data_IF_402378201473
#
_entry.id   IF_402378201473
#
_cell.length_a   1.000
_cell.length_b   1.000
_cell.length_c   1.000
_cell.angle_alpha   90.00
_cell.angle_beta   90.00
_cell.angle_gamma   90.00
#
_symmetry.space_group_name_H-M   'P 1'
#
loop_
_entity.id
_entity.type
_entity.pdbx_description
1 polymer ?
#
# COMPACT_ATOMS: atom_id res chain seq x y z
N UNK A 1 28.25 -4.81 12.07
CA UNK A 1 27.96 -3.78 10.98
C UNK A 1 27.04 -4.63 9.93
N UNK A 2 25.88 -4.04 9.88
CA UNK A 2 24.73 -4.48 9.67
C UNK A 2 25.19 -4.52 8.45
N UNK A 3 25.17 -5.25 7.34
CA UNK A 3 25.27 -5.47 6.15
C UNK A 3 24.08 -4.40 5.49
N UNK A 4 24.46 -3.48 5.15
CA UNK A 4 23.32 -2.18 4.23
C UNK A 4 23.65 -3.49 2.88
N UNK A 5 22.08 -4.02 2.92
CA UNK A 5 21.39 -4.54 1.73
C UNK A 5 21.65 -3.79 0.26
N UNK A 6 22.29 -3.92 -0.73
CA UNK A 6 22.16 -3.00 -2.29
C UNK A 6 20.87 -2.41 -2.52
N UNK A 7 21.57 -1.32 -2.40
CA UNK A 7 20.20 -0.84 -2.90
C UNK A 7 19.27 -1.82 -4.37
N UNK A 8 18.20 -1.87 -3.88
CA UNK A 8 17.46 -2.87 -5.04
C UNK A 8 16.94 -2.07 -6.50
N UNK A 9 16.73 -2.80 -7.49
CA UNK A 9 16.44 -1.40 -8.44
C UNK A 9 14.90 -1.62 -8.62
N UNK A 10 14.46 0.05 -8.38
CA UNK A 10 13.14 0.04 -8.25
C UNK A 10 12.27 -0.18 -9.25
N UNK A 11 12.86 -0.51 -10.35
CA UNK A 11 12.30 -0.03 -11.40
C UNK A 11 11.74 -2.09 -11.60
N UNK A 12 12.62 -2.77 -11.10
CA UNK A 12 12.74 -4.57 -10.60
C UNK A 12 11.40 -4.48 -9.83
N UNK A 13 11.19 -3.66 -8.60
CA UNK A 13 9.89 -3.51 -7.54
C UNK A 13 8.53 -3.34 -8.31
N UNK A 14 8.81 -2.29 -9.08
CA UNK A 14 7.73 -1.55 -10.22
C UNK A 14 7.04 -2.92 -11.22
N UNK A 15 8.16 -4.08 -11.52
CA UNK A 15 8.06 -5.02 -12.48
C UNK A 15 7.61 -6.08 -11.23
N UNK A 16 7.38 -6.11 -10.09
CA UNK A 16 6.64 -6.99 -9.45
C UNK A 16 5.50 -6.81 -9.38
N UNK A 17 4.50 -8.11 -9.85
CA UNK A 17 3.21 -7.91 -10.77
C UNK A 17 2.41 -6.92 -9.85
N UNK A 18 2.08 -6.13 -10.48
CA UNK A 18 0.86 -5.20 -9.77
C UNK A 18 -0.30 -6.15 -9.92
N UNK A 19 -1.17 -6.24 -9.16
CA UNK A 19 -2.23 -7.21 -8.70
C UNK A 19 -3.07 -6.32 -10.07
N UNK A 20 -3.64 -7.32 -11.15
CA UNK A 20 -5.28 -6.47 -11.95
C UNK A 20 -6.11 -6.79 -10.92
N UNK A 21 -7.16 -5.51 -11.53
CA UNK A 21 -7.99 -5.46 -11.02
C UNK A 21 -8.85 -5.05 -11.60
N UNK A 22 -10.35 -5.22 -10.91
CA UNK A 22 -11.79 -4.68 -12.18
C UNK A 22 -12.03 -3.78 -10.90
N UNK A 23 -12.54 -2.53 -11.42
CA UNK A 23 -13.31 -1.68 -10.83
C UNK A 23 -15.00 -2.05 -11.40
N UNK A 24 -15.70 -2.35 -9.97
CA UNK A 24 -17.45 -2.58 -10.22
C UNK A 24 -18.43 -1.35 -9.29
N UNK A 25 -19.31 -0.83 -9.85
CA UNK A 25 -20.16 -0.07 -9.39
C UNK A 25 -21.19 -1.19 -7.80
N UNK A 26 -21.34 -1.31 -7.14
CA UNK A 26 -21.90 -1.94 -6.30
C UNK A 26 -23.39 -1.37 -5.99
N UNK A 27 -23.34 -0.05 -5.37
CA UNK A 27 -24.44 0.67 -5.31
C UNK A 27 -24.21 2.10 -6.01
N UNK A 28 -25.49 2.81 -6.39
CA UNK A 28 -24.85 4.09 -7.01
C UNK A 28 -24.33 4.63 -6.21
N UNK A 29 -23.09 5.14 -7.25
CA UNK A 29 -22.04 6.16 -6.78
C UNK A 29 -21.03 5.60 -5.62
N UNK A 30 -20.89 4.06 -5.84
CA UNK A 30 -20.20 3.36 -5.12
C UNK A 30 -19.61 2.13 -5.80
N UNK A 31 -18.12 2.76 -5.94
CA UNK A 31 -17.53 2.02 -6.84
C UNK A 31 -16.11 0.84 -5.75
N UNK A 32 -15.80 -0.16 -5.81
CA UNK A 32 -15.23 -1.09 -5.71
C UNK A 32 -13.99 -1.48 -6.48
N UNK A 33 -12.60 -1.41 -6.11
CA UNK A 33 -11.33 -2.32 -6.71
C UNK A 33 -11.40 -3.67 -6.18
N UNK A 34 -11.55 -4.59 -6.78
CA UNK A 34 -11.85 -6.24 -6.57
C UNK A 34 -10.27 -6.04 -7.51
N UNK A 35 -9.59 -7.13 -6.75
CA UNK A 35 -8.27 -7.64 -7.23
C UNK A 35 -8.19 -9.30 -6.92
N UNK A 36 -7.37 -9.74 -8.11
CA UNK A 36 -7.03 -11.46 -7.38
C UNK A 36 -6.35 -12.13 -6.01
N UNK A 37 -6.46 -11.79 -5.41
CA UNK A 37 -6.06 -11.49 -3.86
C UNK A 37 -7.22 -12.09 -2.91
N UNK A 38 -6.99 -13.85 -3.02
CA UNK A 38 -7.84 -14.54 -2.57
C UNK A 38 -8.42 -14.49 -1.36
N UNK A 39 -7.75 -12.97 -0.50
CA UNK A 39 -7.93 -13.08 0.78
C UNK A 39 -9.41 -11.76 0.79
N UNK A 40 -9.28 -11.42 -0.66
CA UNK A 40 -10.68 -10.56 -0.65
C UNK A 40 -11.97 -10.79 -0.89
N UNK A 41 -12.06 -12.27 -0.97
CA UNK A 41 -12.98 -13.18 -1.43
C UNK A 41 -13.32 -13.98 -0.05
N UNK A 42 -12.29 -14.59 0.63
CA UNK A 42 -12.00 -15.16 1.71
C UNK A 42 -12.56 -14.27 3.02
N UNK A 43 -12.23 -13.17 3.08
CA UNK A 43 -12.17 -12.44 4.23
C UNK A 43 -13.66 -11.34 3.74
N UNK A 44 -13.91 -11.45 2.69
CA UNK A 44 -15.04 -10.25 2.29
C UNK A 44 -14.89 -8.77 2.14
N UNK A 45 -13.58 -8.77 1.85
CA UNK A 45 -13.15 -7.01 1.39
C UNK A 45 -12.86 -6.50 0.26
N UNK A 46 -12.32 -5.85 -0.16
CA UNK A 46 -11.99 -4.96 -1.19
C UNK A 46 -10.42 -4.23 -1.13
N UNK A 47 -9.28 -4.23 -2.90
CA UNK A 47 -8.46 -3.15 -2.48
C UNK A 47 -8.80 -1.96 -2.20
N UNK A 48 -10.05 -1.46 -2.54
CA UNK A 48 -10.27 0.23 -2.79
C UNK A 48 -11.92 0.44 -2.68
N UNK A 49 -12.62 1.34 -2.09
CA UNK A 49 -13.86 1.70 -2.12
C UNK A 49 -13.35 3.21 -2.40
N UNK A 50 -14.89 3.60 -3.62
CA UNK A 50 -14.94 5.26 -4.17
C UNK A 50 -16.13 5.24 -3.53
N UNK A 51 -16.25 6.14 -2.85
CA UNK A 51 -17.90 6.96 -2.76
C UNK A 51 -17.90 8.44 -2.73
N UNK A 52 -18.36 8.69 -3.40
CA UNK A 52 -18.41 9.98 -4.06
C UNK A 52 -16.69 10.31 -4.18
N UNK A 53 -16.29 11.67 -2.96
CA UNK A 53 -15.26 12.27 -3.38
C UNK A 53 -14.44 11.45 -2.95
N UNK A 54 -14.68 10.16 -1.46
CA UNK A 54 -13.66 9.57 -0.60
C UNK A 54 -13.50 8.57 -1.92
N UNK A 55 -11.62 8.83 -1.27
CA UNK A 55 -11.16 6.96 -1.73
C UNK A 55 -10.80 6.46 -0.39
N UNK A 56 -11.00 4.91 0.11
CA UNK A 56 -10.19 4.29 0.67
C UNK A 56 -9.61 3.02 0.46
N UNK A 57 -7.96 3.28 0.84
CA UNK A 57 -7.29 1.98 0.23
C UNK A 57 -7.17 1.17 1.76
N UNK A 58 -7.35 -0.30 1.32
CA UNK A 58 -7.55 -1.18 2.44
C UNK A 58 -6.13 -1.47 3.17
N UNK A 59 -5.66 -2.06 4.23
CA UNK A 59 -4.07 -2.63 4.75
C UNK A 59 -3.77 -2.83 3.53
N UNK A 60 -2.35 -2.82 2.90
CA UNK A 60 -1.74 -3.14 1.91
C UNK A 60 -0.63 -3.97 2.70
N UNK A 61 0.05 -4.94 1.93
CA UNK A 61 1.05 -5.59 2.71
C UNK A 61 1.90 -6.10 1.05
N UNK A 62 2.74 -6.74 1.42
CA UNK A 62 4.14 -7.00 0.09
C UNK A 62 3.79 -8.30 -0.20
N UNK A 63 2.72 -9.00 -0.05
CA UNK A 63 2.29 -10.10 -0.48
C UNK A 63 2.14 -10.60 -1.98
N UNK A 64 2.49 -11.72 -3.03
CA UNK A 64 2.06 -12.21 -3.92
C UNK A 64 1.86 -13.51 -4.26
N UNK A 65 0.31 -13.55 -4.97
CA UNK A 65 -0.75 -15.07 -4.75
C UNK A 65 0.39 -16.06 -5.06
N UNK A 66 1.17 -16.23 -6.18
CA UNK A 66 2.36 -17.03 -6.37
C UNK A 66 3.79 -17.16 -5.47
N UNK A 67 3.91 -16.05 -5.41
CA UNK A 67 5.24 -16.10 -5.02
C UNK A 67 5.58 -15.81 -3.23
N UNK A 68 3.91 -15.95 -2.65
CA UNK A 68 4.00 -15.15 -1.48
C UNK A 68 4.73 -14.12 -0.65
N UNK A 69 5.71 -13.91 0.54
CA UNK A 69 5.49 -13.06 0.96
C UNK A 69 6.92 -12.02 0.17
N UNK A 70 6.92 -11.04 -0.28
CA UNK A 70 7.91 -10.30 -1.10
C UNK A 70 8.93 -9.99 -0.26
N UNK A 71 10.35 -9.51 -0.34
CA UNK A 71 11.48 -8.87 0.17
C UNK A 71 10.88 -9.41 2.13
N UNK A 72 11.01 -11.15 2.48
CA UNK A 72 10.65 -11.36 3.62
C UNK A 72 11.95 -10.59 5.03
N UNK A 73 13.05 -10.21 4.59
CA UNK A 73 14.05 -9.61 5.76
C UNK A 73 14.01 -7.95 5.36
N UNK A 74 13.00 -7.35 4.70
CA UNK A 74 13.57 -5.67 4.31
C UNK A 74 12.20 -5.02 4.56
N UNK A 75 12.04 -4.25 5.71
CA UNK A 75 11.13 -3.90 5.92
C UNK A 75 10.52 -2.91 4.75
N UNK A 76 11.99 -2.09 4.44
CA UNK A 76 12.11 -0.89 3.33
C UNK A 76 11.44 -1.54 2.24
N UNK A 77 11.93 -2.90 1.94
CA UNK A 77 11.34 -3.25 0.22
C UNK A 77 10.07 -3.06 0.10
N UNK A 78 9.78 -4.17 1.28
CA UNK A 78 7.86 -4.05 1.66
C UNK A 78 7.48 -2.62 1.37
N UNK A 79 7.83 -1.99 2.31
CA UNK A 79 7.28 -0.49 2.16
C UNK A 79 7.07 -0.31 0.83
N UNK A 80 8.30 -0.42 0.11
CA UNK A 80 8.14 0.64 -1.29
C UNK A 80 7.37 -0.38 -2.19
N UNK A 81 7.10 -1.66 -2.16
CA UNK A 81 6.39 -2.44 -2.86
C UNK A 81 4.80 -2.17 -2.74
N UNK A 82 4.76 -1.51 -1.41
CA UNK A 82 3.15 -1.26 -0.84
C UNK A 82 2.42 -0.34 -1.23
N UNK A 83 3.63 0.79 -1.20
CA UNK A 83 3.53 2.61 -1.85
C UNK A 83 3.04 2.40 -2.96
N UNK A 84 3.57 1.42 -3.85
CA UNK A 84 3.29 1.44 -5.70
C UNK A 84 2.34 0.59 -5.61
N UNK A 85 1.72 -0.16 -4.51
CA UNK A 85 0.01 -1.06 -4.62
C UNK A 85 -0.95 0.13 -4.19
N UNK A 86 -0.16 0.97 -3.55
CA UNK A 86 -1.62 1.69 -3.41
C UNK A 86 -1.69 3.16 -4.55
N UNK A 87 -0.67 3.29 -4.82
CA UNK A 87 -0.64 4.31 -6.04
C UNK A 87 -1.22 3.50 -7.41
N UNK A 88 -1.00 2.61 -7.59
CA UNK A 88 -1.54 1.59 -8.63
C UNK A 88 -3.36 1.40 -8.38
N UNK A 89 -3.91 1.29 -7.11
CA UNK A 89 -5.17 1.38 -6.89
C UNK A 89 -6.14 2.65 -6.47
N UNK A 90 -5.27 3.46 -6.05
CA UNK A 90 -5.62 4.83 -6.36
C UNK A 90 -5.74 5.23 -7.89
N UNK A 91 -5.07 5.24 -8.76
CA UNK A 91 -4.93 5.37 -10.14
C UNK A 91 -6.46 4.68 -10.45
N UNK A 92 -6.09 3.54 -10.40
CA UNK A 92 -7.17 2.39 -11.19
C UNK A 92 -8.80 3.10 -10.70
N UNK A 93 -8.83 3.70 -9.39
CA UNK A 93 -10.25 3.79 -8.92
C UNK A 93 -10.56 5.12 -9.13
N UNK A 94 -9.64 6.15 -10.03
CA UNK A 94 -9.76 7.31 -10.58
C UNK A 94 -9.04 8.64 -9.38
N UNK A 95 -8.59 8.29 -8.83
CA UNK A 95 -7.61 9.31 -7.98
C UNK A 95 -5.91 9.04 -8.04
N UNK A 96 -5.28 10.04 -7.71
CA UNK A 96 -3.77 10.22 -7.85
C UNK A 96 -3.38 10.11 -6.47
N UNK A 97 -1.76 10.06 -6.46
CA UNK A 97 -1.41 10.24 -5.25
C UNK A 97 -1.63 11.24 -4.38
N UNK A 98 -1.32 12.44 -4.97
CA UNK A 98 -2.03 13.46 -4.66
C UNK A 98 -3.21 13.85 -3.74
N UNK A 99 -4.34 13.23 -3.93
CA UNK A 99 -5.58 13.04 -3.59
C UNK A 99 -5.35 12.45 -1.76
N UNK A 100 -3.82 12.07 -1.52
CA UNK A 100 -3.78 11.69 -0.39
C UNK A 100 -3.98 11.97 0.73
N UNK A 101 -4.82 12.28 1.30
CA UNK A 101 -4.80 13.14 3.26
C UNK A 101 -4.76 12.52 4.28
N UNK A 102 -4.38 10.71 4.15
CA UNK A 102 -3.84 10.60 5.28
C UNK A 102 -3.36 9.06 4.89
N UNK A 103 -2.09 8.58 5.93
CA UNK A 103 -1.53 6.71 6.01
C UNK A 103 -1.34 6.84 7.15
N UNK A 104 -1.58 5.62 7.56
CA UNK A 104 -1.61 4.24 8.73
C UNK A 104 -0.61 3.45 7.91
N UNK A 105 0.56 3.27 9.13
CA UNK A 105 1.52 2.53 8.70
C UNK A 105 1.63 1.50 10.35
N UNK A 106 1.41 0.56 9.93
CA UNK A 106 1.87 -0.81 11.16
C UNK A 106 3.10 -1.34 11.03
N UNK A 107 4.20 -1.70 12.15
CA UNK A 107 5.31 -2.41 11.96
C UNK A 107 5.46 -3.39 12.69
N UNK A 108 5.75 -4.68 12.81
CA UNK A 108 6.32 -5.65 13.50
C UNK A 108 6.91 -4.91 14.69
N UNK A 109 8.23 -4.36 14.07
CA UNK A 109 9.64 -4.00 15.04
C UNK A 109 9.52 -2.76 14.65
N UNK A 110 9.66 -1.85 16.29
CA UNK A 110 9.76 -0.58 15.51
C UNK A 110 11.34 -0.21 15.47
N UNK A 111 12.41 -0.88 15.63
CA UNK A 111 13.52 -0.33 15.21
C UNK A 111 13.78 -0.72 13.93
N UNK A 112 12.94 -0.93 12.82
CA UNK A 112 12.85 -0.70 11.82
C UNK A 112 11.91 0.86 11.45
N UNK A 113 11.36 1.60 12.40
CA UNK A 113 10.45 2.47 11.69
C UNK A 113 11.34 4.00 10.37
N UNK A 114 12.44 4.06 11.04
CA UNK A 114 13.38 4.90 9.46
C UNK A 114 13.23 4.27 8.35
N UNK A 115 13.37 2.64 8.25
CA UNK A 115 13.31 2.33 7.12
C UNK A 115 11.95 2.44 6.28
N UNK A 116 10.77 2.53 7.40
CA UNK A 116 9.44 3.14 6.46
C UNK A 116 9.09 4.47 6.38
N UNK A 117 9.76 4.78 7.29
CA UNK A 117 9.90 6.59 6.76
C UNK A 117 10.53 7.06 5.50
N UNK A 118 11.77 6.00 5.74
CA UNK A 118 12.16 6.31 4.19
C UNK A 118 11.51 6.14 3.22
N UNK A 119 10.90 4.86 2.95
CA UNK A 119 10.08 4.43 1.53
C UNK A 119 8.74 5.74 1.70
N UNK A 120 8.66 6.33 2.79
CA UNK A 120 7.07 6.96 2.66
C UNK A 120 7.31 8.37 2.52
N UNK A 121 8.94 8.96 2.85
CA UNK A 121 9.37 10.73 2.44
C UNK A 121 9.20 10.15 0.78
N UNK A 122 10.42 9.01 0.21
CA UNK A 122 10.52 8.97 -0.94
C UNK A 122 9.18 9.19 -2.45
N UNK A 123 8.17 8.43 -1.39
CA UNK A 123 7.02 8.27 -2.01
C UNK A 123 6.11 9.53 -2.47
N UNK A 124 6.06 10.39 -1.23
CA UNK A 124 5.53 11.55 -1.51
C UNK A 124 6.14 12.77 -1.71
N UNK A 125 7.62 13.16 -1.11
CA UNK A 125 8.13 13.92 -1.42
C UNK A 125 8.74 14.43 -3.59
N UNK A 126 8.17 13.01 -4.14
CA UNK A 126 8.61 12.90 -5.46
C UNK A 126 7.27 13.79 -6.71
N UNK A 127 6.20 14.05 -5.32
CA UNK A 127 5.03 15.16 -6.13
C UNK A 127 5.46 16.40 -5.39
N UNK A 128 6.46 16.64 -4.56
CA UNK A 128 5.81 18.06 -3.52
C UNK A 128 5.20 18.34 -2.63
N UNK A 129 4.46 16.72 -1.80
CA UNK A 129 3.73 16.91 -1.13
C UNK A 129 3.89 16.47 0.52
N UNK A 130 3.24 16.93 1.21
CA UNK A 130 3.11 16.34 2.72
C UNK A 130 2.01 15.09 3.32
N UNK A 131 1.55 14.44 3.80
CA UNK A 131 0.86 13.91 4.11
C UNK A 131 0.76 13.50 5.85
N UNK A 132 -0.31 13.82 6.57
CA UNK A 132 -0.21 13.30 7.59
C UNK A 132 -0.04 11.62 8.17
N UNK A 133 0.59 11.26 8.91
CA UNK A 133 1.00 10.09 9.29
C UNK A 133 1.09 9.32 10.76
N UNK A 134 0.75 8.17 10.57
CA UNK A 134 0.76 7.50 12.08
C UNK A 134 1.56 5.95 11.62
N UNK A 135 2.12 6.34 12.66
CA UNK A 135 3.37 4.89 12.41
C UNK A 135 3.11 4.27 13.85
N UNK A 136 3.12 2.99 14.06
CA UNK A 136 2.84 2.11 15.07
C UNK A 136 3.32 1.07 15.24
N UNK A 137 4.06 0.33 16.16
CA UNK A 137 4.25 -1.36 16.27
C UNK A 137 3.21 -1.79 16.69
N UNK A 138 2.85 -3.15 16.31
CA UNK A 138 1.72 -4.19 16.34
C UNK A 138 2.42 -5.26 16.94
N UNK A 139 1.76 -6.23 17.18
CA UNK A 139 1.45 -7.48 17.67
C UNK A 139 2.34 -8.55 16.70
N UNK A 140 1.75 -8.59 15.16
CA UNK A 140 1.58 -9.29 14.70
C UNK A 140 0.93 -9.24 13.35
N UNK A 141 1.10 -9.91 12.21
CA UNK A 141 1.12 -10.05 10.90
C UNK A 141 -0.03 -11.40 10.45
N UNK A 142 -0.89 -11.00 9.70
CA UNK A 142 -1.26 -12.69 9.14
C UNK A 142 -0.17 -13.60 8.49
N UNK A 143 1.19 -13.31 8.66
CA UNK A 143 2.22 -14.41 8.10
C UNK A 143 3.55 -13.43 8.54
N UNK A 144 4.02 -14.28 8.73
CA UNK A 144 5.19 -13.80 10.26
C UNK A 144 6.48 -13.16 9.44
N UNK A 145 6.75 -13.45 7.67
CA UNK A 145 7.27 -12.80 7.11
C UNK A 145 6.63 -10.98 6.69
N UNK A 146 6.06 -10.76 6.72
CA UNK A 146 5.52 -9.58 7.25
C UNK A 146 5.71 -8.65 8.01
N UNK A 147 6.01 -7.62 7.82
CA UNK A 147 6.83 -6.24 8.29
C UNK A 147 6.69 -5.53 8.70
N UNK A 148 5.56 -4.73 7.41
CA UNK A 148 4.88 -3.51 7.33
C UNK A 148 3.33 -3.90 6.42
N UNK A 149 2.60 -3.48 6.97
CA UNK A 149 1.22 -3.16 6.46
C UNK A 149 0.86 -1.71 6.85
N UNK A 150 0.50 -1.14 5.49
CA UNK A 150 -0.30 0.56 4.98
C UNK A 150 -1.44 0.83 4.74
N UNK A 151 -2.26 1.46 5.21
CA UNK A 151 -3.50 2.02 4.36
C UNK A 151 -3.33 3.51 4.19
N UNK A 152 -4.10 3.60 3.22
CA UNK A 152 -4.17 5.52 2.65
C UNK A 152 -6.06 5.78 2.70
N UNK A 153 -6.60 7.23 3.01
CA UNK A 153 -7.30 7.47 2.81
C UNK A 153 -7.35 8.86 1.88
N UNK A 154 -7.96 9.30 0.61
CA UNK A 154 -8.19 9.89 -0.15
C UNK A 154 -9.22 10.89 -0.97
N UNK A 155 -9.08 12.06 -0.80
CA UNK A 155 -10.01 13.19 -1.00
C UNK A 155 -10.06 13.64 -2.56
N UNK A 156 -10.70 13.31 -3.70
CA UNK A 156 -10.97 13.56 -5.03
C UNK A 156 -11.99 14.48 -4.84
N UNK A 157 -11.26 16.29 -5.51
CA UNK A 157 -11.81 16.57 -5.28
C UNK A 157 -12.58 16.57 -7.05
N UNK A 158 -13.92 17.19 -6.91
CA UNK A 158 -14.61 17.18 -8.23
C UNK A 158 -14.30 18.44 -9.28
N UNK A 159 -14.21 18.31 -10.18
CA UNK A 159 -13.87 19.41 -11.36
C UNK A 159 -15.26 20.21 -11.35
#
# INVERSE_FOLDING_TARGET
MTDKQAPIDVEQIKSDHLPTGTVVETLPGRFELRTDNPWEEICGHTRAVRRGPFVIIAGTTASDVTKGVLHPTSTYNQAVVIFERIKHALTTIGAQLTDVVRVRMFIIDIADQDEVCRAFKETFHSYGIRVPATLVQVSGFVHSDMRVEIEADAIVMQQ
#
